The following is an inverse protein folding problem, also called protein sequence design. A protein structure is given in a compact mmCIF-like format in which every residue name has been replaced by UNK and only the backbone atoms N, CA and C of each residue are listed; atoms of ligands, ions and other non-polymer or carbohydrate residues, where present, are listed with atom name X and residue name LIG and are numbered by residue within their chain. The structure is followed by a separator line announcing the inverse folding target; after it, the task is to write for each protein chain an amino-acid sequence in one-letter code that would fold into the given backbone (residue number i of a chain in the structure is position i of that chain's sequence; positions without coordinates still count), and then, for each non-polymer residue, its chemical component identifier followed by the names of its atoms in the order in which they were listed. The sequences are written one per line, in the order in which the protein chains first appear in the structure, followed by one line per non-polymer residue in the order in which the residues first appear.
data_IF_593117148713
#
_entry.id   IF_593117148713
#
_cell.length_a   1.000
_cell.length_b   1.000
_cell.length_c   1.000
_cell.angle_alpha   90.00
_cell.angle_beta   90.00
_cell.angle_gamma   90.00
#
_symmetry.space_group_name_H-M   'P 1'
#
loop_
_entity.id
_entity.type
_entity.pdbx_description
1 polymer ?
#
# COMPACT_ATOMS: atom_id res chain seq x y z
N UNK A 1 15.05 -13.22 1.15
CA UNK A 1 15.98 -12.54 2.11
C UNK A 1 15.42 -12.50 3.21
N UNK A 2 15.32 -12.40 4.53
CA UNK A 2 14.54 -11.60 5.67
C UNK A 2 15.38 -9.80 5.76
N UNK A 3 14.93 -9.15 6.13
CA UNK A 3 15.37 -7.81 6.50
C UNK A 3 16.49 -8.47 7.79
N UNK A 4 17.20 -7.13 7.98
CA UNK A 4 18.14 -7.43 9.34
C UNK A 4 17.35 -7.00 10.07
N UNK A 5 17.91 -7.64 11.47
CA UNK A 5 17.16 -6.79 12.59
C UNK A 5 17.42 -5.80 13.19
N UNK A 6 18.25 -4.88 12.19
CA UNK A 6 18.39 -3.37 12.37
C UNK A 6 18.02 -2.77 11.33
N UNK A 7 17.21 -3.58 10.35
CA UNK A 7 16.81 -2.80 9.17
C UNK A 7 15.24 -2.67 9.01
N UNK A 8 14.94 -1.89 8.83
CA UNK A 8 13.67 -1.34 9.18
C UNK A 8 12.73 -1.45 7.32
N UNK A 9 11.58 -1.99 7.59
CA UNK A 9 10.59 -1.89 6.26
C UNK A 9 10.72 -0.51 5.68
N UNK A 10 10.63 -0.02 4.69
CA UNK A 10 9.94 0.88 3.99
C UNK A 10 8.19 0.93 3.44
N UNK A 11 7.98 2.13 3.94
CA UNK A 11 6.57 2.39 3.39
C UNK A 11 6.01 3.40 2.61
N UNK A 12 5.94 2.95 1.61
CA UNK A 12 5.45 4.22 0.96
C UNK A 12 3.62 4.47 1.11
N UNK A 13 3.06 6.10 1.71
CA UNK A 13 1.54 6.09 1.79
C UNK A 13 1.44 7.50 0.86
N UNK A 14 0.65 6.33 0.00
CA UNK A 14 -0.26 7.58 -0.78
C UNK A 14 -1.41 8.39 -0.30
N UNK A 15 -1.56 9.29 -0.07
CA UNK A 15 -3.05 9.54 0.94
C UNK A 15 -2.95 11.49 0.72
N UNK A 16 -3.84 11.62 -0.13
CA UNK A 16 -4.30 13.31 -0.05
C UNK A 16 -4.77 13.85 1.17
N UNK A 17 -5.46 13.18 1.75
CA UNK A 17 -5.83 13.67 3.55
C UNK A 17 -4.42 13.72 4.40
N UNK A 18 -4.06 14.71 4.68
CA UNK A 18 -3.11 14.75 5.46
C UNK A 18 -2.96 14.56 6.72
N UNK A 19 -4.29 14.73 7.73
CA UNK A 19 -4.04 13.82 8.85
C UNK A 19 -4.46 12.46 9.03
N UNK A 20 -4.94 11.74 7.81
CA UNK A 20 -4.59 10.40 7.49
C UNK A 20 -3.26 9.97 7.06
N UNK A 21 -2.69 10.76 6.17
CA UNK A 21 -1.51 10.08 6.22
C UNK A 21 -0.73 10.18 7.38
N UNK A 22 -0.68 11.30 8.36
CA UNK A 22 0.18 11.49 9.39
C UNK A 22 -0.50 10.48 10.37
N UNK A 23 -1.24 10.23 10.57
CA UNK A 23 -2.36 9.00 11.26
C UNK A 23 -1.60 7.81 10.70
N UNK A 24 -1.49 7.43 9.64
CA UNK A 24 -0.79 6.01 9.08
C UNK A 24 0.47 6.31 9.58
N UNK A 25 1.25 7.08 8.64
CA UNK A 25 2.71 7.25 9.64
C UNK A 25 2.83 6.91 10.92
N UNK A 26 1.87 7.54 11.80
CA UNK A 26 2.01 7.51 13.44
C UNK A 26 2.44 6.07 13.65
N UNK A 27 1.19 5.07 13.30
CA UNK A 27 1.00 3.73 13.35
C UNK A 27 2.13 2.96 12.64
N UNK A 28 2.59 3.18 11.48
CA UNK A 28 3.59 2.56 10.98
C UNK A 28 4.84 2.46 11.48
N UNK A 29 5.08 3.70 11.77
CA UNK A 29 6.16 4.31 12.55
C UNK A 29 6.39 3.44 14.16
N UNK A 30 5.05 3.01 14.82
CA UNK A 30 5.17 2.75 16.20
C UNK A 30 5.38 0.95 15.61
N UNK A 31 5.18 0.56 14.43
CA UNK A 31 5.56 -0.58 14.50
C UNK A 31 7.06 -0.74 13.69
N UNK A 32 8.03 -0.29 13.97
CA UNK A 32 8.78 -0.31 12.94
C UNK A 32 9.14 -0.27 11.61
N UNK A 33 8.23 0.86 10.61
CA UNK A 33 8.44 0.73 10.13
C UNK A 33 9.50 2.49 9.60
N UNK A 34 10.13 2.73 8.27
CA UNK A 34 10.28 3.71 7.93
C UNK A 34 9.27 4.31 6.49
N UNK A 35 8.74 5.41 6.90
CA UNK A 35 7.49 5.65 6.63
C UNK A 35 7.86 7.07 5.16
N UNK A 36 7.28 7.19 4.26
CA UNK A 36 7.50 8.24 2.99
C UNK A 36 5.85 8.34 2.71
N UNK A 37 5.70 9.86 3.27
CA UNK A 37 4.34 9.86 2.51
C UNK A 37 4.49 10.89 1.49
N UNK A 38 3.41 10.69 0.62
CA UNK A 38 2.78 11.69 -0.49
C UNK A 38 1.31 11.94 -0.89
N UNK A 39 0.74 12.93 -1.59
CA UNK A 39 -0.43 13.13 -1.71
C UNK A 39 -0.97 13.09 -3.23
N UNK A 40 -0.15 12.88 -3.81
CA UNK A 40 -0.48 12.09 -5.72
C UNK A 40 0.20 11.39 -6.04
N UNK A 41 -0.32 10.55 -7.34
CA UNK A 41 0.16 8.88 -7.42
C UNK A 41 0.98 9.48 -8.30
N UNK A 42 1.63 10.61 -9.04
CA UNK A 42 2.89 11.00 -10.10
C UNK A 42 4.19 11.30 -8.85
N UNK A 43 3.72 11.91 -7.80
CA UNK A 43 4.97 11.82 -6.49
C UNK A 43 5.26 10.51 -6.36
N UNK A 44 3.97 9.87 -5.81
CA UNK A 44 4.30 8.22 -5.84
C UNK A 44 5.43 7.57 -6.44
N UNK A 45 5.29 7.77 -8.02
CA UNK A 45 5.67 6.85 -9.15
C UNK A 45 7.17 7.49 -9.37
N UNK A 46 6.97 8.94 -8.68
CA UNK A 46 8.63 9.08 -8.54
C UNK A 46 9.06 8.77 -7.86
N UNK A 47 8.91 8.30 -6.32
CA UNK A 47 9.50 7.92 -5.43
C UNK A 47 9.54 6.87 -5.53
N UNK A 48 9.00 5.85 -5.78
CA UNK A 48 9.21 4.02 -6.30
C UNK A 48 10.09 4.14 -7.40
N UNK A 49 10.29 4.74 -8.10
CA UNK A 49 11.35 5.10 -8.81
C UNK A 49 13.12 4.88 -8.19
N UNK A 50 12.95 6.44 -7.67
CA UNK A 50 14.30 6.26 -7.04
C UNK A 50 14.44 5.64 -5.74
N UNK A 51 13.47 4.84 -5.36
CA UNK A 51 13.82 3.77 -4.04
C UNK A 51 12.63 3.09 -3.85
N UNK A 52 12.79 1.42 -4.55
CA UNK A 52 11.39 0.58 -4.12
C UNK A 52 10.88 0.59 -2.61
N UNK A 53 10.19 0.66 -2.53
CA UNK A 53 9.44 0.48 -0.82
C UNK A 53 9.23 -0.97 -0.36
N UNK A 54 9.30 -1.30 0.30
CA UNK A 54 8.67 -3.19 0.67
C UNK A 54 7.57 -3.16 0.52
N UNK A 55 6.87 -1.79 0.80
CA UNK A 55 4.96 -1.95 0.90
C UNK A 55 4.22 -0.88 0.95
N UNK A 56 3.09 -0.44 0.25
CA UNK A 56 2.62 0.64 -0.11
C UNK A 56 1.07 0.62 0.11
N UNK A 57 1.08 1.66 1.21
CA UNK A 57 -0.39 1.62 1.35
C UNK A 57 -1.56 2.80 0.54
N UNK A 58 -2.48 2.83 -0.11
CA UNK A 58 -2.73 3.36 -1.51
C UNK A 58 -3.69 3.86 -0.82
N UNK A 59 -4.34 4.89 -1.37
CA UNK A 59 -5.95 5.55 -1.04
C UNK A 59 -6.16 5.46 -2.94
N UNK A 60 -7.50 4.83 -3.20
CA UNK A 60 -7.74 4.78 -4.55
C UNK A 60 -8.28 5.98 -5.09
N UNK A 61 -8.66 6.83 -4.41
CA UNK A 61 -9.02 8.20 -5.03
C UNK A 61 -8.27 8.92 -4.66
N UNK A 62 -6.73 9.89 -5.42
CA UNK A 62 -6.62 10.98 -5.36
C UNK A 62 -6.80 11.93 -6.40
N UNK A 63 -6.37 13.28 -5.39
CA UNK A 63 -6.84 14.32 -6.32
C UNK A 63 -6.27 14.88 -7.88
N UNK A 64 -5.19 14.01 -8.49
CA UNK A 64 -4.67 13.68 -9.40
C UNK A 64 -4.97 12.63 -10.39
N UNK A 65 -6.21 12.22 -9.98
CA UNK A 65 -7.38 11.34 -10.66
C UNK A 65 -6.84 9.52 -9.78
N UNK A 66 -7.49 9.24 -10.34
CA UNK A 66 -7.65 7.45 -10.40
C UNK A 66 -6.15 6.75 -10.19
N UNK A 67 -5.89 5.79 -8.90
CA UNK A 67 -4.26 4.95 -8.92
C UNK A 67 -4.33 4.28 -9.77
N UNK A 68 -5.38 3.79 -10.69
CA UNK A 68 -4.72 2.90 -12.04
C UNK A 68 -2.93 2.61 -12.09
N UNK A 69 -2.63 4.04 -12.73
CA UNK A 69 -1.37 4.13 -13.16
C UNK A 69 -0.66 3.27 -12.33
N UNK A 70 -0.32 3.79 -11.02
CA UNK A 70 0.56 3.62 -9.79
C UNK A 70 0.06 1.88 -9.34
N UNK A 71 -1.15 1.72 -9.54
CA UNK A 71 -1.31 0.35 -9.03
C UNK A 71 -0.45 -0.90 -9.79
N UNK A 72 -0.58 -0.62 -11.92
CA UNK A 72 0.02 -1.19 -12.96
C UNK A 72 1.78 -1.06 -12.46
N UNK A 73 2.02 0.02 -11.86
CA UNK A 73 3.36 0.26 -11.54
C UNK A 73 3.74 -0.95 -10.74
N UNK A 74 3.02 -0.22 -9.21
CA UNK A 74 3.51 -1.38 -8.29
C UNK A 74 3.38 -2.90 -8.46
N UNK A 75 2.52 -3.69 -8.95
CA UNK A 75 2.52 -4.91 -9.84
C UNK A 75 3.20 -4.83 -10.43
N UNK A 76 3.81 -4.11 -11.25
CA UNK A 76 5.03 -4.85 -11.94
C UNK A 76 5.79 -4.29 -11.45
N UNK A 77 6.21 -3.98 -10.63
CA UNK A 77 7.73 -3.85 -9.85
C UNK A 77 7.80 -5.04 -8.98
N UNK A 78 6.48 -5.69 -8.14
CA UNK A 78 6.22 -6.66 -7.30
C UNK A 78 6.58 -5.96 -5.81
N UNK A 79 6.02 -4.77 -5.70
CA UNK A 79 5.60 -4.36 -4.35
C UNK A 79 4.04 -4.47 -3.97
N UNK A 80 4.32 -4.93 -2.93
CA UNK A 80 2.80 -5.53 -1.90
C UNK A 80 2.19 -4.41 -2.04
N UNK A 81 0.82 -3.67 -2.33
CA UNK A 81 0.61 -2.76 -1.34
C UNK A 81 -1.10 -3.19 -0.47
N UNK A 82 -1.80 -2.41 -0.52
CA UNK A 82 -3.02 -2.60 0.21
C UNK A 82 -3.98 -1.08 -0.33
N UNK A 83 -5.11 -0.82 -0.13
CA UNK A 83 -6.13 -0.46 -0.73
C UNK A 83 -6.37 0.33 1.00
N UNK A 84 -6.78 1.55 1.15
CA UNK A 84 -7.21 2.36 2.08
C UNK A 84 -8.07 3.32 2.09
N UNK A 85 -9.09 3.40 1.69
CA UNK A 85 -9.98 4.25 0.55
C UNK A 85 -11.67 4.53 1.56
N UNK A 86 -11.72 5.62 1.54
CA UNK A 86 -12.91 5.85 1.70
C UNK A 86 -14.43 5.61 0.43
N UNK A 87 -13.93 5.27 -0.03
CA UNK A 87 -14.39 4.09 -1.32
C UNK A 87 -14.80 2.79 -1.18
N UNK A 88 -16.17 2.66 -1.91
CA UNK A 88 -16.80 1.17 -1.31
C UNK A 88 -15.50 0.72 -2.58
N UNK A 89 -15.50 -0.58 -2.63
CA UNK A 89 -15.05 -1.71 -3.65
C UNK A 89 -16.00 -2.32 -4.52
N UNK A 90 -16.28 -1.01 -5.38
CA UNK A 90 -17.18 -1.18 -6.85
C UNK A 90 -16.25 -1.04 -7.90
N UNK A 91 -14.69 -0.54 -7.78
CA UNK A 91 -13.98 -0.60 -9.28
C UNK A 91 -13.90 -1.92 -9.04
N UNK A 92 -14.79 -2.89 -9.21
CA UNK A 92 -14.35 -4.40 -9.19
C UNK A 92 -14.47 -4.20 -11.07
N UNK A 93 -14.32 -5.39 -11.71
CA UNK A 93 -13.79 -5.69 -12.48
C UNK A 93 -12.31 -4.64 -13.24
N UNK A 94 -11.88 -4.04 -12.25
CA UNK A 94 -10.37 -3.72 -12.54
C UNK A 94 -9.31 -4.55 -12.07
N UNK A 95 -8.67 -5.57 -12.88
CA UNK A 95 -7.83 -6.76 -12.94
C UNK A 95 -6.47 -6.24 -11.47
N UNK A 96 -6.12 -5.29 -12.08
CA UNK A 96 -5.13 -4.41 -10.96
C UNK A 96 -5.61 -4.87 -9.47
N UNK A 97 -6.50 -4.77 -9.47
CA UNK A 97 -7.04 -4.43 -7.31
C UNK A 97 -7.45 -6.14 -7.25
N UNK A 98 -7.41 -7.24 -8.51
CA UNK A 98 -7.51 -8.36 -8.08
C UNK A 98 -6.74 -9.28 -6.45
N UNK A 99 -6.96 -9.41 -5.68
CA UNK A 99 -6.05 -10.38 -4.82
C UNK A 99 -5.41 -8.62 -3.53
N UNK A 100 -5.95 -7.69 -4.21
CA UNK A 100 -5.55 -6.24 -3.43
C UNK A 100 -6.25 -6.86 -2.04
N UNK A 101 -5.66 -6.40 -0.56
CA UNK A 101 -6.63 -6.06 0.37
C UNK A 101 -7.01 -4.62 0.18
N UNK A 102 -8.55 -4.88 0.44
CA UNK A 102 -9.30 -3.51 0.26
C UNK A 102 -9.76 -2.97 1.73
N UNK A 103 -9.47 -1.83 2.03
CA UNK A 103 -9.90 -1.54 3.52
C UNK A 103 -10.85 -0.31 3.00
N UNK A 104 -11.94 -0.26 4.12
CA UNK A 104 -12.61 0.83 3.82
C UNK A 104 -12.61 1.68 5.29
N UNK A 105 -12.12 3.24 4.83
CA UNK A 105 -11.82 4.10 6.40
C UNK A 105 -13.67 4.42 6.65
N UNK A 106 -13.09 4.29 8.22
CA UNK A 106 -12.01 4.47 8.61
C UNK A 106 -11.95 3.08 9.27
N UNK A 107 -10.26 2.07 9.55
CA UNK A 107 -10.53 1.29 10.29
C UNK A 107 -10.08 1.50 11.53
N UNK A 108 -9.88 0.19 12.59
CA UNK A 108 -8.87 -0.27 13.31
C UNK A 108 -7.55 -0.23 13.49
N UNK A 109 -6.69 0.44 13.54
CA UNK A 109 -5.29 0.78 13.94
C UNK A 109 -5.27 -0.47 13.22
N UNK A 110 -5.16 -1.45 14.28
CA UNK A 110 -4.78 -2.99 13.98
C UNK A 110 -5.02 -4.14 12.47
N UNK A 111 -6.19 -3.51 11.87
CA UNK A 111 -6.70 -4.25 11.08
C UNK A 111 -5.75 -3.67 10.07
N UNK A 112 -5.09 -2.35 9.72
CA UNK A 112 -4.62 -1.89 8.58
C UNK A 112 -3.21 -2.39 8.95
N UNK A 113 -2.95 -2.67 9.80
CA UNK A 113 -1.11 -2.72 10.60
C UNK A 113 -1.20 -4.53 9.83
N UNK A 114 -2.46 -5.19 9.97
CA UNK A 114 -2.44 -6.71 9.52
C UNK A 114 -2.79 -6.60 8.53
N UNK A 115 -3.06 -5.99 8.22
CA UNK A 115 -3.63 -5.85 6.31
C UNK A 115 -2.01 -6.24 5.56
N UNK A 116 -1.49 -4.78 6.09
CA UNK A 116 0.05 -4.84 5.67
C UNK A 116 0.58 -5.71 5.75
N UNK A 117 0.46 -6.17 7.18
CA UNK A 117 1.77 -7.03 7.23
C UNK A 117 1.50 -8.50 6.52
N UNK A 118 0.46 -8.76 6.35
CA UNK A 118 -0.30 -9.71 5.32
C UNK A 118 0.68 -9.63 4.01
N UNK A 119 0.17 -8.57 3.58
CA UNK A 119 0.68 -8.09 2.20
C UNK A 119 2.19 -8.73 1.65
N UNK A 120 3.03 -7.84 2.68
CA UNK A 120 4.06 -8.02 3.21
C UNK A 120 4.76 -9.64 2.98
N UNK A 121 4.26 -10.15 3.87
CA UNK A 121 4.39 -11.58 3.87
C UNK A 121 4.21 -12.43 2.67
N UNK A 122 3.09 -12.08 2.27
CA UNK A 122 2.70 -12.84 1.04
C UNK A 122 2.98 -12.39 -0.40
N UNK A 123 3.20 -10.85 -0.32
CA UNK A 123 3.34 -10.46 -1.43
C UNK A 123 2.63 -10.20 -2.49
N UNK A 124 2.35 -9.15 -3.76
CA UNK A 124 1.70 -9.19 -4.48
C UNK A 124 1.77 -10.55 -5.46
N UNK A 125 0.34 -10.95 -5.75
CA UNK A 125 0.25 -11.99 -6.45
C UNK A 125 0.20 -13.32 -5.76
N UNK A 126 0.07 -12.89 -4.36
CA UNK A 126 -0.20 -14.15 -3.15
C UNK A 126 -1.40 -14.93 -3.64
N UNK A 127 -2.35 -14.35 -4.36
CA UNK A 127 -2.97 -15.09 -4.61
C UNK A 127 -3.13 -16.00 -5.67
N UNK A 128 -2.65 -15.84 -6.18
CA UNK A 128 -1.88 -16.81 -7.74
C UNK A 128 -1.27 -17.57 -6.72
N UNK A 129 -0.35 -17.80 -5.73
CA UNK A 129 0.60 -18.35 -5.13
C UNK A 129 -0.25 -19.27 -4.77
N UNK A 130 -0.99 -18.83 -3.46
CA UNK A 130 -2.23 -19.46 -2.66
C UNK A 130 -3.11 -20.69 -3.62
N UNK A 131 -3.41 -20.47 -4.84
CA UNK A 131 -3.82 -21.26 -5.93
C UNK A 131 -3.29 -22.22 -6.48
N UNK A 132 -1.87 -21.81 -6.35
CA UNK A 132 -1.84 -23.34 -6.86
C UNK A 132 -0.97 -24.34 -5.81
N UNK A 133 -0.66 -23.40 -4.61
CA UNK A 133 -0.63 -23.92 -3.69
C UNK A 133 -1.33 -25.21 -2.98
#
# INVERSE_FOLDING_TARGET
MSLQASEKPYCLVVEDQALIAMSIEAYLEDEGFVVETCSMAREALALIEAQKPHCVVLDFALKDGPCLELARELLRRRVPFIVYSGHRRDSSGLPEFDGVPWIDKPAPRQDLIASLLAALTNGVGATEKASLG
#
